data_IF_178118787926
#
_entry.id   IF_178118787926
#
_cell.length_a   1.000
_cell.length_b   1.000
_cell.length_c   1.000
_cell.angle_alpha   90.00
_cell.angle_beta   90.00
_cell.angle_gamma   90.00
#
_symmetry.space_group_name_H-M   'P 1'
#
loop_
_entity.id
_entity.type
_entity.pdbx_description
1 polymer ?
#
# COMPACT_ATOMS: atom_id res chain seq x y z
N UNK A 1 -20.41 -20.02 -0.15
CA UNK A 1 -19.49 -19.22 0.73
C UNK A 1 -18.87 -18.14 -0.08
N UNK A 2 -19.29 -17.02 -0.28
CA UNK A 2 -18.15 -15.79 -0.89
C UNK A 2 -17.13 -15.57 0.10
N UNK A 3 -15.96 -15.69 0.26
CA UNK A 3 -14.48 -15.27 1.34
C UNK A 3 -15.67 -13.42 1.00
N UNK A 4 -15.79 -13.19 2.13
CA UNK A 4 -16.01 -11.73 2.14
C UNK A 4 -14.19 -10.48 1.95
N UNK A 5 -13.95 -10.17 0.55
CA UNK A 5 -12.92 -9.74 0.05
C UNK A 5 -12.64 -8.50 1.04
N UNK A 6 -11.36 -8.85 2.01
CA UNK A 6 -10.72 -7.72 3.13
C UNK A 6 -9.71 -7.03 2.59
N UNK A 7 -10.14 -6.03 2.47
CA UNK A 7 -8.81 -4.95 1.60
C UNK A 7 -8.17 -4.83 2.45
N UNK A 8 -8.21 -4.96 4.01
CA UNK A 8 -7.37 -4.36 4.84
C UNK A 8 -5.96 -5.43 5.53
N UNK A 9 -6.90 -6.63 5.21
CA UNK A 9 -5.77 -8.07 5.17
C UNK A 9 -5.13 -8.25 3.75
N UNK A 10 -5.47 -7.45 2.73
CA UNK A 10 -4.94 -7.62 1.26
C UNK A 10 -3.74 -6.96 1.21
N UNK A 11 -3.97 -5.59 1.85
CA UNK A 11 -2.72 -4.57 2.25
C UNK A 11 -2.02 -5.14 2.97
N UNK A 12 -2.38 -5.41 4.17
CA UNK A 12 -1.47 -6.08 5.12
C UNK A 12 -0.47 -7.32 4.12
N UNK A 13 -1.00 -7.86 4.06
CA UNK A 13 -0.52 -8.89 3.01
C UNK A 13 0.81 -8.38 1.81
N UNK A 14 0.23 -7.44 1.17
CA UNK A 14 1.34 -6.68 0.19
C UNK A 14 2.23 -5.90 0.94
N UNK A 15 2.07 -5.25 2.21
CA UNK A 15 3.30 -4.63 2.90
C UNK A 15 4.61 -5.63 3.53
N UNK A 16 3.81 -7.29 3.72
CA UNK A 16 4.69 -7.97 4.33
C UNK A 16 5.27 -8.23 2.96
N UNK A 17 4.97 -8.88 1.92
CA UNK A 17 5.59 -9.46 0.72
C UNK A 17 6.74 -8.45 0.23
N UNK A 18 6.00 -7.19 0.21
CA UNK A 18 7.22 -6.17 -0.14
C UNK A 18 8.25 -5.72 0.59
N UNK A 19 8.25 -6.07 1.88
CA UNK A 19 9.05 -5.88 3.02
C UNK A 19 9.24 -4.28 3.13
N UNK A 20 8.12 -3.60 2.76
CA UNK A 20 7.41 -2.10 2.80
C UNK A 20 7.06 -1.86 4.62
N UNK A 21 7.29 -1.14 4.95
CA UNK A 21 7.42 -0.47 6.32
C UNK A 21 6.26 0.52 6.31
N UNK A 22 5.25 0.65 6.94
CA UNK A 22 4.38 1.69 6.69
C UNK A 22 4.36 2.35 8.00
N UNK A 23 4.28 3.97 8.28
CA UNK A 23 4.74 4.38 9.49
C UNK A 23 2.78 4.06 10.50
N UNK A 24 1.69 4.41 9.28
CA UNK A 24 0.46 4.45 9.81
C UNK A 24 -0.05 3.46 9.04
N UNK A 25 -1.43 2.68 8.90
CA UNK A 25 -2.41 2.20 8.14
C UNK A 25 -3.40 2.50 8.88
N UNK A 26 -4.22 3.31 7.69
CA UNK A 26 -5.79 4.06 8.30
C UNK A 26 -6.80 2.86 7.83
N UNK A 27 -8.18 2.83 7.82
CA UNK A 27 -9.27 1.92 6.93
C UNK A 27 -10.11 1.19 7.32
N UNK A 28 -11.27 0.46 5.79
CA UNK A 28 -11.60 -0.20 6.65
C UNK A 28 -11.32 -0.87 5.23
N UNK A 29 -12.59 -1.87 4.89
CA UNK A 29 -12.93 -3.33 4.43
C UNK A 29 -13.06 -2.83 2.45
N UNK A 30 -13.34 -1.14 1.93
CA UNK A 30 -13.31 -0.40 1.14
C UNK A 30 -12.60 0.04 0.99
N UNK A 31 -11.52 0.82 1.65
CA UNK A 31 -10.50 2.21 1.55
C UNK A 31 -9.35 1.78 2.80
N UNK A 32 -7.93 1.50 2.39
CA UNK A 32 -6.90 1.80 3.22
C UNK A 32 -6.15 3.17 2.54
N UNK A 33 -5.57 3.47 3.49
CA UNK A 33 -4.12 4.35 3.76
C UNK A 33 -3.35 4.18 3.88
N UNK A 34 -2.11 4.37 3.21
CA UNK A 34 -1.28 4.25 4.09
C UNK A 34 -0.05 5.54 3.79
N UNK A 35 0.76 5.51 4.96
CA UNK A 35 1.82 6.25 5.13
C UNK A 35 3.11 5.98 5.00
N UNK A 36 4.15 6.17 4.06
CA UNK A 36 5.90 5.87 3.70
C UNK A 36 6.97 6.41 4.15
N UNK A 37 7.62 6.16 5.01
CA UNK A 37 8.65 6.82 4.50
C UNK A 37 9.44 6.57 3.37
N UNK A 38 9.96 7.36 2.67
CA UNK A 38 10.60 6.73 0.99
C UNK A 38 12.77 6.98 1.89
N UNK A 39 13.14 6.33 1.91
CA UNK A 39 14.44 6.40 2.41
C UNK A 39 15.47 5.67 1.15
N UNK A 40 15.27 6.61 0.21
CA UNK A 40 16.52 5.91 -1.21
C UNK A 40 15.96 5.05 -1.97
N UNK A 41 16.95 4.45 -2.41
CA UNK A 41 16.53 3.24 -3.12
C UNK A 41 16.43 2.25 -2.68
N UNK A 42 16.45 1.52 -1.82
CA UNK A 42 16.09 0.07 -0.76
C UNK A 42 14.41 0.17 -0.93
N UNK A 43 13.79 1.54 -0.22
CA UNK A 43 12.22 1.63 -0.44
C UNK A 43 11.74 1.68 -1.43
N UNK A 44 12.34 2.40 -3.05
CA UNK A 44 11.80 2.31 -3.81
C UNK A 44 11.36 1.03 -4.58
N UNK A 45 12.56 -0.17 -4.44
CA UNK A 45 12.96 -1.32 -5.24
C UNK A 45 11.29 -2.30 -4.25
N UNK A 46 11.29 -1.60 -2.59
CA UNK A 46 9.70 -2.38 -2.04
C UNK A 46 8.47 -2.05 -2.14
N UNK A 47 8.17 -0.58 -3.00
CA UNK A 47 7.63 0.45 -3.48
C UNK A 47 6.99 -0.77 -4.92
N UNK A 48 7.85 -0.95 -5.58
CA UNK A 48 7.61 -1.72 -6.99
C UNK A 48 7.01 -2.95 -6.79
N UNK A 49 7.46 -3.67 -5.73
CA UNK A 49 7.23 -4.83 -5.48
C UNK A 49 5.86 -4.54 -4.62
N UNK A 50 5.28 -3.80 -4.21
CA UNK A 50 4.05 -3.66 -3.62
C UNK A 50 3.04 -3.26 -4.84
N UNK A 51 3.62 -2.10 -5.32
CA UNK A 51 2.50 -1.60 -6.95
C UNK A 51 2.31 -3.00 -7.46
N UNK A 52 3.36 -3.68 -7.95
CA UNK A 52 3.04 -5.04 -8.91
C UNK A 52 2.05 -6.08 -7.94
N UNK A 53 1.76 -6.02 -6.25
CA UNK A 53 0.78 -6.94 -5.90
C UNK A 53 -0.43 -6.26 -5.92
N UNK A 54 -0.72 -4.92 -5.91
CA UNK A 54 -1.77 -4.29 -6.10
C UNK A 54 -2.30 -4.40 -7.38
N UNK A 55 -1.90 -4.57 -8.73
CA UNK A 55 -2.24 -4.82 -9.84
C UNK A 55 -2.27 -6.03 -10.08
N UNK A 56 -1.83 -7.19 -9.81
CA UNK A 56 -2.28 -8.25 -9.23
C UNK A 56 -3.36 -8.29 -9.52
N UNK A 57 -3.83 -7.93 -7.92
CA UNK A 57 -5.20 -8.15 -6.95
C UNK A 57 -6.24 -6.89 -7.42
N UNK A 58 -6.11 -6.14 -8.78
CA UNK A 58 -6.59 -5.48 -9.43
C UNK A 58 -7.09 -4.23 -8.46
N UNK A 59 -6.16 -4.05 -7.02
CA UNK A 59 -6.57 -2.57 -6.35
C UNK A 59 -6.34 -1.86 -7.10
N UNK A 60 -7.06 -0.81 -6.93
CA UNK A 60 -6.90 0.68 -7.23
C UNK A 60 -6.29 1.60 -6.20
N UNK A 61 -5.41 2.23 -6.66
CA UNK A 61 -4.54 3.36 -5.75
C UNK A 61 -4.53 4.67 -6.36
N UNK A 62 -4.74 5.57 -5.52
CA UNK A 62 -3.81 6.94 -5.70
C UNK A 62 -2.92 7.10 -4.64
N UNK A 63 -1.82 7.54 -5.13
CA UNK A 63 -0.17 7.86 -4.41
C UNK A 63 -0.39 9.73 -4.61
N UNK A 64 0.76 10.64 -3.70
CA UNK A 64 1.15 11.75 -3.66
C UNK A 64 2.35 11.47 -3.10
N UNK A 65 3.62 11.92 -3.25
CA UNK A 65 5.13 12.01 -2.42
C UNK A 65 5.44 13.56 -2.58
N UNK A 66 5.96 13.92 -1.49
CA UNK A 66 6.55 15.13 -0.54
C UNK A 66 8.01 14.71 -0.61
N UNK A 67 8.62 15.45 -1.51
CA UNK A 67 9.66 15.16 -1.63
C UNK A 67 10.79 15.90 -0.52
N UNK A 68 10.21 17.21 0.31
CA UNK A 68 10.22 17.62 1.16
C UNK A 68 10.75 17.06 2.57
N UNK A 69 9.18 16.49 2.55
CA UNK A 69 9.65 15.40 3.75
C UNK A 69 10.39 13.80 3.46
N UNK A 70 10.34 13.10 2.58
CA UNK A 70 10.52 11.97 1.96
C UNK A 70 9.20 10.90 2.37
N UNK A 71 8.04 11.49 1.71
CA UNK A 71 7.05 10.80 2.43
C UNK A 71 5.96 10.94 1.48
N UNK A 72 5.47 9.17 1.65
CA UNK A 72 4.53 8.76 0.40
C UNK A 72 3.61 8.69 0.99
N UNK A 73 2.16 8.96 0.39
CA UNK A 73 0.56 8.53 0.78
C UNK A 73 0.25 7.87 -0.05
N UNK A 74 -0.62 6.61 0.33
CA UNK A 74 -0.79 5.92 -0.47
C UNK A 74 -2.25 5.48 -0.16
N UNK A 75 -3.36 5.93 -1.18
CA UNK A 75 -4.85 5.75 -0.74
C UNK A 75 -5.09 4.56 -1.59
N UNK A 76 -5.59 3.40 -0.92
CA UNK A 76 -6.10 1.98 -1.85
C UNK A 76 -7.30 1.01 -1.91
N UNK A 77 -8.22 1.05 -2.76
CA UNK A 77 -9.74 1.07 -2.96
C UNK A 77 -10.33 -0.62 -3.34
N UNK A 78 -10.72 -0.93 -2.58
CA UNK A 78 -11.70 -2.02 -3.33
C UNK A 78 -13.00 -2.14 -4.32
N UNK A 79 -13.29 -2.35 -5.12
CA UNK A 79 -14.33 -2.54 -5.63
C UNK A 79 -15.59 -3.13 -5.12
#
# INVERSE_FOLDING_TARGET
MATVFNLKSKVSEALQLSKLMAQNTFGNDFFVMIKIKVDGEPTMNSLKKFKDFLEKERLRYVSSFSSKMGIMNISIYSY
#
